data_IF_048353029211
#
_entry.id   IF_048353029211
#
_cell.length_a   1.000
_cell.length_b   1.000
_cell.length_c   1.000
_cell.angle_alpha   90.00
_cell.angle_beta   90.00
_cell.angle_gamma   90.00
#
_symmetry.space_group_name_H-M   'P 1'
#
loop_
_entity.id
_entity.type
_entity.pdbx_description
1 polymer ?
#
# COMPACT_ATOMS: atom_id res chain seq x y z
N UNK A 1 29.83 10.03 13.56
CA UNK A 1 28.76 10.43 13.58
C UNK A 1 28.17 12.01 12.32
N UNK A 2 27.69 11.68 11.16
CA UNK A 2 27.96 13.12 10.37
C UNK A 2 27.05 13.47 11.05
N UNK A 3 27.11 15.71 11.35
CA UNK A 3 26.48 16.01 11.59
C UNK A 3 24.62 16.37 11.07
N UNK A 4 24.75 16.49 9.72
CA UNK A 4 23.77 16.62 9.24
C UNK A 4 22.49 15.48 9.19
N UNK A 5 22.95 14.24 9.53
CA UNK A 5 22.24 12.76 9.77
C UNK A 5 20.78 13.03 11.02
N UNK A 6 19.66 12.68 10.18
CA UNK A 6 18.57 12.86 11.25
C UNK A 6 18.27 11.07 11.76
N UNK A 7 18.42 11.28 12.83
CA UNK A 7 18.75 9.71 13.69
C UNK A 7 17.38 9.69 14.52
N UNK A 8 16.30 8.77 14.65
CA UNK A 8 14.99 8.65 15.20
C UNK A 8 15.44 7.52 16.17
N UNK A 9 15.42 7.61 17.42
CA UNK A 9 16.12 6.50 18.21
C UNK A 9 14.44 6.04 19.35
N UNK A 10 13.57 7.32 19.20
CA UNK A 10 12.90 7.31 20.07
C UNK A 10 11.09 7.74 19.04
N UNK A 11 9.87 6.99 20.10
CA UNK A 11 8.93 7.45 19.28
C UNK A 11 8.14 7.94 20.42
N UNK A 12 6.97 8.76 20.65
CA UNK A 12 5.87 9.05 21.20
C UNK A 12 4.72 7.58 21.64
N UNK A 13 4.32 7.63 22.81
CA UNK A 13 3.14 6.93 23.23
C UNK A 13 1.84 6.93 22.83
N UNK A 14 0.59 6.96 23.29
CA UNK A 14 -0.57 7.35 23.37
C UNK A 14 -0.50 7.92 24.60
N UNK A 15 0.03 8.18 25.47
CA UNK A 15 0.26 9.11 26.69
C UNK A 15 1.25 10.02 26.50
N UNK A 16 1.90 10.34 25.28
CA UNK A 16 2.92 11.58 25.04
C UNK A 16 3.94 11.07 25.92
N UNK A 17 4.39 9.92 25.98
CA UNK A 17 5.92 9.98 26.59
C UNK A 17 6.91 9.72 25.41
N UNK A 18 7.76 9.87 25.41
CA UNK A 18 9.11 9.53 24.66
C UNK A 18 9.69 8.53 24.91
N UNK A 19 9.87 7.50 24.39
CA UNK A 19 10.02 5.66 24.52
C UNK A 19 11.09 5.24 23.34
N UNK A 20 11.65 4.46 23.70
CA UNK A 20 12.66 3.74 22.63
C UNK A 20 12.10 3.09 21.69
N UNK A 21 12.22 3.32 20.09
CA UNK A 21 11.45 2.43 19.30
C UNK A 21 11.50 0.71 19.05
N UNK A 22 12.44 0.74 19.76
CA UNK A 22 12.76 -0.90 19.52
C UNK A 22 12.04 -1.21 20.90
N UNK A 23 10.87 -0.49 21.46
CA UNK A 23 9.81 -1.39 21.97
C UNK A 23 8.55 -1.41 21.44
N UNK A 24 8.86 -0.98 20.36
CA UNK A 24 7.33 -1.17 19.32
C UNK A 24 7.46 -2.40 18.20
N UNK A 25 8.79 -3.03 18.14
CA UNK A 25 9.58 -3.92 17.19
C UNK A 25 9.75 -4.92 17.77
N UNK A 26 8.75 -5.99 17.66
CA UNK A 26 8.85 -7.56 17.31
C UNK A 26 8.19 -8.36 16.56
N UNK A 27 8.91 -9.32 16.13
CA UNK A 27 7.79 -10.10 14.61
C UNK A 27 6.55 -10.66 15.74
N UNK A 28 5.45 -10.49 14.30
CA UNK A 28 4.13 -10.46 14.83
C UNK A 28 3.83 -11.70 13.74
N UNK A 29 2.85 -12.68 14.35
CA UNK A 29 2.22 -13.64 13.45
C UNK A 29 1.16 -12.85 12.43
N UNK A 30 1.53 -13.21 10.84
CA UNK A 30 0.87 -13.26 10.25
C UNK A 30 -0.73 -13.93 9.85
N UNK A 31 -1.50 -13.47 9.08
CA UNK A 31 -2.90 -14.29 9.70
C UNK A 31 -2.93 -15.40 8.39
N UNK A 32 -2.56 -16.89 9.32
CA UNK A 32 -2.90 -17.98 8.74
C UNK A 32 -3.32 -18.14 7.53
N UNK A 33 -4.36 -17.91 7.16
CA UNK A 33 -5.41 -17.76 5.57
C UNK A 33 -4.10 -17.38 4.24
N UNK A 34 -3.24 -16.63 4.98
CA UNK A 34 -1.85 -16.52 3.82
C UNK A 34 -0.86 -17.20 4.19
N UNK A 35 -0.34 -17.84 4.55
CA UNK A 35 0.37 -18.86 5.02
C UNK A 35 0.24 -20.06 4.19
N UNK A 36 -1.21 -20.32 4.41
CA UNK A 36 -2.08 -21.24 3.97
C UNK A 36 -2.38 -21.49 2.38
N UNK A 37 -2.34 -20.21 1.63
CA UNK A 37 -2.65 -19.77 0.16
C UNK A 37 -1.65 -20.24 -0.72
N UNK A 38 -0.49 -19.93 -0.78
CA UNK A 38 0.57 -20.17 -0.95
C UNK A 38 1.85 -21.23 -0.43
N UNK A 39 1.45 -22.65 0.14
CA UNK A 39 2.21 -23.14 0.81
C UNK A 39 3.73 -23.68 0.42
N UNK A 40 3.61 -23.45 -1.30
CA UNK A 40 5.02 -23.78 -2.11
C UNK A 40 5.46 -22.87 -2.65
N UNK A 41 5.13 -21.68 -2.62
CA UNK A 41 5.50 -20.50 -2.72
C UNK A 41 6.05 -19.12 -1.84
N UNK A 42 6.80 -19.27 -1.11
CA UNK A 42 7.30 -18.53 -0.03
C UNK A 42 7.05 -16.99 -0.18
N UNK A 43 7.97 -16.27 -1.47
CA UNK A 43 7.90 -15.26 -2.35
C UNK A 43 6.28 -14.60 -2.68
N UNK A 44 5.37 -15.09 -3.52
CA UNK A 44 4.24 -15.27 -3.30
C UNK A 44 3.29 -15.00 -1.93
N UNK A 45 3.61 -15.76 -1.14
CA UNK A 45 3.46 -15.19 0.51
C UNK A 45 4.01 -14.07 1.12
N UNK A 46 5.02 -13.87 0.56
CA UNK A 46 5.62 -12.43 1.35
C UNK A 46 4.71 -11.14 0.10
N UNK A 47 5.08 -11.51 -0.96
CA UNK A 47 4.25 -10.22 -1.29
C UNK A 47 2.77 -10.11 -1.04
N UNK A 48 1.98 -10.66 -0.75
CA UNK A 48 0.78 -11.11 -0.10
C UNK A 48 0.51 -10.16 1.21
N UNK A 49 1.42 -10.88 2.20
CA UNK A 49 1.99 -9.83 3.38
C UNK A 49 2.25 -8.47 3.30
N UNK A 50 3.05 -8.25 2.26
CA UNK A 50 3.56 -6.77 2.61
C UNK A 50 2.31 -5.81 1.56
N UNK A 51 1.53 -6.54 0.77
CA UNK A 51 -0.02 -6.13 0.06
C UNK A 51 -0.89 -5.96 1.18
N UNK A 52 -1.18 -6.99 2.45
CA UNK A 52 -1.96 -6.97 3.68
C UNK A 52 -1.38 -5.31 4.37
N UNK A 53 -0.06 -5.05 4.64
CA UNK A 53 0.48 -4.32 5.56
C UNK A 53 -0.14 -2.83 4.86
N UNK A 54 0.23 -2.77 3.33
CA UNK A 54 0.56 -1.54 2.67
C UNK A 54 -1.21 -0.75 2.57
N UNK A 55 -2.39 -2.03 2.98
CA UNK A 55 -3.69 -1.49 3.15
C UNK A 55 -4.30 -0.98 4.60
N UNK A 56 -3.15 -1.17 5.52
CA UNK A 56 -3.50 -1.02 6.49
C UNK A 56 -3.73 0.65 6.69
N UNK A 57 -5.08 0.53 6.95
CA UNK A 57 -4.74 2.58 7.25
C UNK A 57 -4.12 3.54 8.12
N UNK A 58 -3.27 4.42 7.35
CA UNK A 58 -2.33 5.46 8.63
C UNK A 58 -3.39 6.53 8.95
N UNK A 59 -3.69 6.38 9.99
CA UNK A 59 -4.11 7.78 10.83
C UNK A 59 -2.83 8.46 11.22
N UNK A 60 -3.19 9.80 10.34
CA UNK A 60 -2.05 10.23 10.59
C UNK A 60 -2.16 11.17 11.82
N UNK A 61 -1.16 11.17 12.11
CA UNK A 61 -1.49 11.87 13.95
C UNK A 61 -1.19 13.40 13.74
N UNK A 62 -2.13 13.99 13.41
CA UNK A 62 -2.55 15.77 13.44
C UNK A 62 -1.91 15.90 14.92
N UNK A 63 -0.83 16.06 15.18
CA UNK A 63 -0.34 16.69 15.91
C UNK A 63 -0.59 18.36 16.20
N UNK A 64 -1.15 18.59 16.62
CA UNK A 64 -1.60 20.07 17.52
C UNK A 64 -0.86 21.15 16.44
N UNK A 65 -1.29 21.95 15.14
CA UNK A 65 -0.46 23.03 14.40
C UNK A 65 0.65 23.93 15.00
N UNK A 66 0.57 23.68 16.56
CA UNK A 66 1.05 24.94 17.48
C UNK A 66 2.14 24.87 18.05
N UNK A 67 2.60 23.17 18.05
CA UNK A 67 4.22 22.85 18.16
C UNK A 67 5.05 23.36 17.35
N UNK A 68 6.49 23.76 17.13
CA UNK A 68 6.89 24.41 15.98
C UNK A 68 7.63 22.96 15.33
N UNK A 69 7.27 21.73 15.55
CA UNK A 69 7.64 20.80 14.58
C UNK A 69 8.01 21.10 12.64
N UNK A 70 8.96 21.05 12.40
CA UNK A 70 9.72 21.40 10.77
C UNK A 70 7.80 19.87 10.43
N UNK A 71 7.29 20.27 9.72
CA UNK A 71 6.26 19.32 8.92
C UNK A 71 6.97 18.97 7.63
N UNK A 72 7.87 18.28 7.83
CA UNK A 72 8.48 17.67 6.37
C UNK A 72 7.40 16.62 5.85
N UNK A 73 6.27 17.85 4.55
CA UNK A 73 6.19 17.28 3.46
C UNK A 73 6.95 16.22 2.56
N UNK A 74 7.47 14.66 2.32
CA UNK A 74 7.92 13.90 1.57
C UNK A 74 6.44 13.65 0.79
N UNK A 75 6.64 13.25 -0.57
CA UNK A 75 5.37 12.81 -1.48
C UNK A 75 4.99 11.52 -0.67
N UNK A 76 5.58 10.52 0.24
CA UNK A 76 4.97 9.88 0.86
C UNK A 76 5.54 9.55 2.75
N UNK A 77 5.92 10.69 2.99
CA UNK A 77 5.54 10.68 4.24
C UNK A 77 6.92 10.06 5.07
N UNK A 78 7.09 10.03 6.69
CA UNK A 78 7.82 9.25 7.60
C UNK A 78 7.54 8.02 7.47
N UNK A 79 7.92 6.91 6.43
CA UNK A 79 8.32 5.71 6.51
C UNK A 79 8.94 5.01 7.19
N UNK A 80 9.10 4.15 7.51
CA UNK A 80 10.75 3.00 7.90
C UNK A 80 10.11 1.92 6.99
N UNK A 81 11.08 1.90 6.15
CA UNK A 81 11.38 0.83 5.18
C UNK A 81 11.71 -0.93 6.13
N UNK A 82 11.41 -1.87 5.73
CA UNK A 82 11.75 -3.02 6.31
C UNK A 82 13.12 -3.29 5.48
N UNK A 83 14.45 -3.74 5.99
CA UNK A 83 14.98 -4.43 5.36
C UNK A 83 15.14 -6.32 6.06
N UNK A 84 15.36 -7.15 4.67
CA UNK A 84 15.41 -8.39 4.99
C UNK A 84 17.01 -8.75 3.83
N UNK A 85 17.35 -9.61 4.72
CA UNK A 85 18.66 -10.32 4.22
C UNK A 85 18.25 -11.52 3.69
N UNK A 86 18.31 -12.33 2.23
CA UNK A 86 18.45 -13.36 1.89
C UNK A 86 19.86 -13.48 1.45
N UNK A 87 20.34 -14.60 0.87
CA UNK A 87 21.30 -15.39 0.72
C UNK A 87 22.63 -14.27 0.36
N UNK A 88 22.62 -13.82 -0.56
CA UNK A 88 23.00 -12.85 -1.78
C UNK A 88 23.29 -11.27 -1.64
N UNK A 89 21.51 -11.08 -1.25
CA UNK A 89 21.26 -9.79 -1.56
C UNK A 89 20.51 -9.03 0.05
N UNK A 90 20.55 -8.08 -0.19
CA UNK A 90 19.49 -7.16 0.72
C UNK A 90 18.19 -6.70 0.05
N UNK A 91 16.82 -7.01 0.42
CA UNK A 91 15.70 -6.13 -0.25
C UNK A 91 15.32 -5.26 0.85
N UNK A 92 14.74 -4.38 -0.01
CA UNK A 92 14.15 -3.42 1.10
C UNK A 92 12.19 -3.07 1.02
N UNK A 93 11.82 -3.30 1.03
CA UNK A 93 10.34 -3.10 1.39
C UNK A 93 9.45 -2.15 2.18
N UNK A 94 8.58 -1.17 0.91
CA UNK A 94 8.06 -0.09 1.36
C UNK A 94 6.89 -0.41 1.81
N UNK A 95 6.76 -0.35 3.19
CA UNK A 95 5.19 -0.63 3.83
C UNK A 95 4.17 0.32 3.26
N UNK A 96 4.21 1.38 2.41
CA UNK A 96 3.16 2.01 2.32
C UNK A 96 2.67 1.23 0.55
N UNK A 97 2.89 0.87 -0.16
CA UNK A 97 3.14 0.56 -1.37
C UNK A 97 2.95 -1.26 -1.64
N UNK A 98 3.79 -1.74 -0.29
CA UNK A 98 4.26 -2.96 -0.74
C UNK A 98 5.01 -3.59 -1.39
N UNK A 99 5.57 -2.19 -1.74
CA UNK A 99 6.71 -3.11 -3.07
C UNK A 99 8.30 -3.58 -2.41
N UNK A 100 8.58 -4.41 -3.00
CA UNK A 100 9.85 -4.88 -2.73
C UNK A 100 10.98 -4.70 -3.74
N UNK A 101 12.31 -3.68 -3.23
CA UNK A 101 12.96 -3.26 -3.92
C UNK A 101 14.72 -4.00 -3.69
N UNK A 102 15.71 -4.24 -4.70
CA UNK A 102 16.53 -4.60 -4.37
C UNK A 102 17.62 -3.52 -3.81
N UNK A 103 18.27 -4.24 -3.41
CA UNK A 103 19.27 -3.38 -2.98
C UNK A 103 20.07 -1.82 -3.68
N UNK A 104 20.32 -2.56 -4.91
CA UNK A 104 20.67 -1.52 -6.49
C UNK A 104 19.52 -1.80 -7.08
N UNK A 105 18.43 -1.58 -7.00
CA UNK A 105 17.40 -1.17 -7.85
C UNK A 105 17.62 0.34 -8.29
N UNK A 106 17.37 0.98 -8.82
CA UNK A 106 17.64 2.44 -9.29
C UNK A 106 15.81 3.39 -8.94
N UNK A 107 14.91 2.26 -8.89
CA UNK A 107 13.77 2.63 -8.67
C UNK A 107 13.21 2.71 -7.28
N UNK A 108 14.44 2.51 -6.30
CA UNK A 108 13.74 2.46 -4.96
C UNK A 108 13.41 3.88 -4.63
N UNK A 109 12.26 4.36 -4.17
CA UNK A 109 12.07 5.62 -3.58
C UNK A 109 12.62 6.44 -2.43
N UNK A 110 13.32 5.16 -1.71
CA UNK A 110 14.07 5.47 -0.55
C UNK A 110 15.27 6.06 -0.54
N UNK A 111 15.24 7.44 0.11
CA UNK A 111 16.71 8.59 -0.49
C UNK A 111 17.76 8.65 0.67
N UNK A 112 17.52 8.15 1.70
CA UNK A 112 18.67 8.29 2.72
C UNK A 112 18.61 6.79 3.41
N UNK A 113 19.77 6.17 4.32
CA UNK A 113 19.49 4.78 5.06
C UNK A 113 20.46 5.60 6.45
N UNK A 114 19.85 6.44 7.34
CA UNK A 114 21.05 7.12 8.30
C UNK A 114 20.63 6.15 10.09
N UNK A 115 19.75 5.13 9.71
CA UNK A 115 19.74 4.26 10.87
C UNK A 115 19.34 2.78 10.62
N UNK A 116 19.10 1.89 11.32
CA UNK A 116 18.73 0.69 11.28
C UNK A 116 18.02 0.06 12.78
N UNK A 117 17.29 -0.51 12.75
CA UNK A 117 16.55 -0.86 14.18
C UNK A 117 16.15 -2.10 14.23
N UNK A 118 16.28 -3.07 15.44
CA UNK A 118 15.16 -4.00 15.48
C UNK A 118 14.36 -4.38 17.01
N UNK A 119 14.30 -5.20 17.16
CA UNK A 119 13.88 -5.41 18.47
C UNK A 119 14.75 -5.72 20.32
N UNK A 120 15.66 -5.33 19.44
CA UNK A 120 17.35 -5.77 20.00
C UNK A 120 17.90 -4.35 20.26
N UNK A 121 17.88 -3.19 19.14
CA UNK A 121 19.40 -2.14 19.45
C UNK A 121 18.34 -1.30 18.23
N UNK A 122 19.45 -0.22 17.77
CA UNK A 122 19.63 0.74 17.30
C UNK A 122 21.04 0.70 16.48
N UNK A 123 20.82 1.12 15.23
CA UNK A 123 22.40 1.28 14.78
C UNK A 123 22.59 2.38 13.68
N UNK A 124 23.53 3.07 13.95
CA UNK A 124 23.72 4.41 13.51
C UNK A 124 24.47 4.49 12.20
N UNK A 125 24.25 4.33 10.83
CA UNK A 125 25.21 4.59 9.56
C UNK A 125 26.26 5.82 9.79
N UNK A 126 27.55 4.99 9.32
CA UNK A 126 28.83 6.43 10.05
C UNK A 126 29.35 5.85 8.94
N UNK A 127 28.71 5.21 7.55
CA UNK A 127 29.85 5.21 6.15
C UNK A 127 29.59 6.77 5.61
N UNK A 128 30.56 6.66 4.43
CA UNK A 128 30.11 8.45 4.26
C UNK A 128 29.13 9.07 3.10
N UNK A 129 28.49 8.04 2.70
CA UNK A 129 27.34 8.18 1.37
C UNK A 129 26.35 6.97 2.25
N UNK A 130 25.13 7.43 2.02
CA UNK A 130 23.94 7.20 2.66
C UNK A 130 22.64 6.61 1.91
N UNK A 131 23.20 6.88 0.66
CA UNK A 131 21.95 6.26 -0.48
C UNK A 131 21.73 4.88 -0.50
N UNK A 132 20.82 4.49 -0.39
CA UNK A 132 20.00 2.75 -0.36
C UNK A 132 21.57 1.95 -0.84
N UNK A 133 21.92 2.29 -2.53
CA UNK A 133 22.44 1.58 -3.56
C UNK A 133 24.05 1.78 -3.07
N UNK A 134 24.40 2.51 -2.32
CA UNK A 134 25.65 2.78 -1.63
C UNK A 134 26.13 2.45 -0.42
N UNK A 135 25.14 2.48 0.58
CA UNK A 135 25.11 2.04 1.72
C UNK A 135 25.64 0.25 1.93
N UNK A 136 27.01 -0.26 2.76
CA UNK A 136 26.46 -1.50 3.21
C UNK A 136 26.09 -2.07 4.40
N UNK A 137 24.72 -3.18 4.19
CA UNK A 137 23.73 -3.16 5.13
C UNK A 137 24.16 -3.93 6.45
N UNK A 138 25.50 -4.60 6.17
CA UNK A 138 26.25 -5.66 7.24
C UNK A 138 26.13 -4.43 8.53
N UNK A 139 25.28 -4.24 9.41
CA UNK A 139 25.33 -4.27 10.89
C UNK A 139 26.10 -4.72 11.92
N UNK A 140 27.26 -5.72 11.37
CA UNK A 140 27.89 -6.19 12.25
C UNK A 140 29.20 -5.89 12.19
N UNK A 141 29.74 -4.77 10.59
CA UNK A 141 31.11 -4.10 10.61
C UNK A 141 30.82 -3.09 12.16
N UNK A 142 31.67 -2.89 12.79
CA UNK A 142 31.58 -1.66 13.45
C UNK A 142 31.90 -0.36 12.70
N UNK A 143 32.91 -0.47 12.32
CA UNK A 143 33.15 0.67 10.91
C UNK A 143 32.55 1.42 10.39
N UNK A 144 31.30 0.45 9.95
CA UNK A 144 30.22 1.04 8.86
C UNK A 144 29.04 1.34 9.39
N UNK A 145 28.43 0.45 10.95
CA UNK A 145 27.28 0.50 12.00
C UNK A 145 28.01 0.68 13.62
N UNK A 146 27.35 1.96 14.31
CA UNK A 146 27.34 2.36 14.88
C UNK A 146 26.65 2.03 16.43
N UNK A 147 26.28 0.86 17.08
CA UNK A 147 25.58 0.78 17.95
C UNK A 147 24.87 1.61 19.10
N UNK A 148 23.56 1.77 19.52
CA UNK A 148 23.67 2.58 20.42
C UNK A 148 23.62 1.82 21.63
N UNK A 149 23.16 0.69 21.98
CA UNK A 149 23.55 -0.34 22.91
C UNK A 149 24.55 -1.16 22.75
N UNK A 150 25.52 -1.32 23.95
CA UNK A 150 26.80 -2.14 23.66
C UNK A 150 26.31 -3.48 23.99
N UNK A 151 26.98 -4.10 23.26
CA UNK A 151 26.87 -6.07 23.58
C UNK A 151 27.18 -6.39 24.82
N UNK A 152 27.34 -5.81 25.95
CA UNK A 152 27.67 -5.97 27.59
C UNK A 152 26.25 -5.26 27.71
N UNK A 153 25.37 -4.80 27.43
CA UNK A 153 24.29 -4.30 28.00
C UNK A 153 23.65 -5.15 28.85
N UNK A 154 23.73 -5.09 30.32
CA UNK A 154 22.88 -5.92 31.30
C UNK A 154 21.46 -5.46 31.39
N UNK A 155 21.06 -4.33 30.79
CA UNK A 155 19.98 -3.26 31.45
C UNK A 155 18.87 -4.39 31.09
N UNK A 156 17.69 -4.31 31.43
CA UNK A 156 16.15 -5.17 31.21
C UNK A 156 16.18 -4.73 30.14
N UNK A 157 16.56 -6.15 29.26
CA UNK A 157 15.28 -5.77 27.39
C UNK A 157 13.83 -4.96 28.53
N UNK A 158 13.79 -4.19 27.52
CA UNK A 158 12.78 -3.64 27.57
C UNK A 158 11.70 -3.76 27.12
N UNK A 159 9.96 -4.08 28.11
CA UNK A 159 9.06 -4.99 27.52
C UNK A 159 8.65 -4.49 26.46
N UNK A 160 9.05 -5.02 24.94
CA UNK A 160 7.79 -5.02 24.52
C UNK A 160 6.48 -4.38 24.99
N UNK A 161 5.55 -3.48 23.82
CA UNK A 161 4.41 -2.87 24.10
C UNK A 161 3.17 -3.66 23.10
N UNK A 162 3.74 -4.71 21.84
CA UNK A 162 3.23 -5.05 21.32
C UNK A 162 2.83 -6.38 21.67
N UNK A 163 1.43 -6.53 21.49
CA UNK A 163 0.65 -7.81 21.94
C UNK A 163 1.57 -9.29 21.21
N UNK A 164 2.01 -9.98 21.90
CA UNK A 164 2.31 -11.33 21.91
C UNK A 164 1.80 -12.18 20.76
N UNK A 165 0.19 -12.36 20.34
CA UNK A 165 0.30 -12.59 19.48
C UNK A 165 -1.45 -11.51 18.37
N UNK A 166 -1.62 -11.66 17.29
CA UNK A 166 -2.76 -10.99 17.37
C UNK A 166 -3.85 -11.88 16.51
N UNK A 167 -4.60 -11.18 16.99
CA UNK A 167 -5.89 -12.35 16.67
C UNK A 167 -6.51 -11.97 15.65
N UNK A 168 -6.66 -12.75 14.42
CA UNK A 168 -7.12 -12.04 13.07
C UNK A 168 -8.92 -12.41 13.54
N UNK A 169 -9.58 -11.36 12.97
CA UNK A 169 -10.69 -11.94 12.80
C UNK A 169 -11.51 -11.82 10.80
N UNK A 170 -12.12 -12.85 10.73
CA UNK A 170 -12.52 -12.93 9.30
C UNK A 170 -13.70 -11.43 8.86
N UNK A 171 -13.55 -11.06 8.15
CA UNK A 171 -14.33 -9.20 7.07
C UNK A 171 -15.64 -10.44 7.11
N UNK A 172 -16.70 -9.51 7.25
CA UNK A 172 -18.20 -9.81 6.86
C UNK A 172 -18.49 -9.79 5.90
N UNK A 173 -18.88 -10.46 4.77
CA UNK A 173 -18.98 -10.94 3.37
C UNK A 173 -20.16 -9.75 3.25
N UNK A 174 -21.52 -9.71 4.19
CA UNK A 174 -22.74 -9.19 3.71
C UNK A 174 -22.58 -7.67 3.77
N UNK A 175 -21.75 -7.08 4.90
CA UNK A 175 -20.79 -6.00 4.88
C UNK A 175 -20.45 -5.16 3.69
N UNK A 176 -19.50 -6.10 3.30
CA UNK A 176 -18.51 -5.96 1.65
C UNK A 176 -19.60 -5.85 0.80
N UNK A 177 -20.47 -6.31 0.72
CA UNK A 177 -21.68 -6.53 -0.73
C UNK A 177 -22.44 -4.94 -0.16
N UNK A 178 -22.92 -4.74 0.91
CA UNK A 178 -23.55 -3.31 1.06
C UNK A 178 -22.79 -2.00 0.87
N UNK A 179 -21.56 -2.15 1.17
CA UNK A 179 -20.75 -1.12 1.38
C UNK A 179 -19.98 -0.78 -0.51
N UNK A 180 -19.91 -2.16 -1.03
CA UNK A 180 -19.66 -2.12 -2.33
C UNK A 180 -20.96 -1.58 -3.85
N UNK A 181 -21.97 -1.69 -2.89
CA UNK A 181 -22.65 -1.54 -4.04
C UNK A 181 -23.36 -0.32 -3.10
N UNK A 182 -23.10 0.29 -2.12
CA UNK A 182 -23.30 1.82 -1.91
C UNK A 182 -21.75 2.95 -2.78
N UNK A 183 -20.68 2.13 -2.42
CA UNK A 183 -19.50 3.01 -3.43
C UNK A 183 -20.12 3.13 -4.58
N UNK A 184 -20.47 1.89 -5.37
CA UNK A 184 -20.46 2.19 -6.85
C UNK A 184 -22.15 2.73 -7.14
N UNK A 185 -22.81 2.67 -6.18
CA UNK A 185 -24.00 3.88 -6.43
C UNK A 185 -23.87 5.33 -6.09
N UNK A 186 -22.85 5.92 -5.37
CA UNK A 186 -22.40 7.30 -4.69
C UNK A 186 -21.39 7.61 -6.36
N UNK A 187 -20.71 6.57 -6.84
CA UNK A 187 -19.75 6.77 -7.78
C UNK A 187 -20.47 7.19 -9.10
N UNK A 188 -21.44 6.54 -9.36
CA UNK A 188 -22.82 6.74 -10.35
C UNK A 188 -23.10 7.87 -10.38
N UNK A 189 -23.98 8.79 -9.28
CA UNK A 189 -23.97 9.60 -8.66
C UNK A 189 -23.33 10.46 -9.46
N UNK A 190 -22.17 11.12 -8.71
CA UNK A 190 -21.23 11.67 -8.79
C UNK A 190 -20.86 12.10 -10.11
N UNK A 191 -21.00 10.69 -11.08
CA UNK A 191 -20.33 10.71 -12.50
C UNK A 191 -21.54 11.85 -13.74
N UNK A 192 -22.96 11.41 -12.62
CA UNK A 192 -23.80 12.31 -13.14
C UNK A 192 -24.05 13.78 -12.55
N UNK A 193 -23.32 14.28 -11.44
CA UNK A 193 -23.49 15.81 -11.16
C UNK A 193 -22.19 16.46 -11.55
N UNK A 194 -20.91 15.67 -11.81
CA UNK A 194 -19.81 16.10 -12.43
C UNK A 194 -20.10 16.80 -14.25
N UNK A 195 -20.98 15.68 -14.43
CA UNK A 195 -21.33 16.02 -15.92
C UNK A 195 -22.64 16.55 -16.54
N UNK A 196 -22.75 18.01 -15.41
CA UNK A 196 -24.46 18.55 -15.58
C UNK A 196 -24.83 18.58 -17.48
N UNK A 197 -24.02 18.80 -18.28
CA UNK A 197 -24.54 19.61 -19.64
C UNK A 197 -24.97 18.42 -20.52
N UNK A 198 -24.03 17.10 -20.03
CA UNK A 198 -24.36 15.54 -20.93
C UNK A 198 -24.56 14.77 -20.18
N UNK A 199 -25.49 14.17 -20.93
CA UNK A 199 -26.58 12.45 -20.55
C UNK A 199 -25.04 11.44 -20.19
N UNK A 200 -25.09 10.52 -19.04
CA UNK A 200 -24.33 9.74 -18.76
C UNK A 200 -24.32 8.31 -19.29
N UNK A 201 -24.40 7.82 -20.10
CA UNK A 201 -24.63 6.63 -20.52
C UNK A 201 -23.99 5.35 -19.75
N UNK A 202 -24.84 4.46 -19.40
CA UNK A 202 -24.17 3.44 -19.04
C UNK A 202 -23.71 2.08 -19.73
N UNK A 203 -22.71 1.50 -20.73
CA UNK A 203 -22.69 0.51 -21.01
C UNK A 203 -22.44 -0.90 -20.23
N UNK A 204 -23.34 -1.86 -20.31
CA UNK A 204 -23.69 -2.84 -19.54
C UNK A 204 -22.75 -3.87 -20.01
N UNK A 205 -22.11 -4.37 -21.23
CA UNK A 205 -21.75 -4.96 -21.24
C UNK A 205 -20.28 -4.99 -20.84
N UNK A 206 -19.53 -3.89 -21.04
CA UNK A 206 -18.00 -3.28 -20.65
C UNK A 206 -18.12 -3.39 -18.78
N UNK A 207 -19.23 -3.13 -18.52
CA UNK A 207 -19.02 -3.07 -16.74
C UNK A 207 -19.30 -4.58 -16.16
N UNK A 208 -20.36 -5.40 -17.33
CA UNK A 208 -20.00 -6.88 -16.67
C UNK A 208 -18.46 -7.39 -16.91
N UNK A 209 -17.80 -6.83 -18.05
CA UNK A 209 -16.20 -7.86 -18.10
C UNK A 209 -15.63 -6.86 -16.72
N UNK A 210 -15.54 -5.73 -16.81
CA UNK A 210 -15.00 -4.71 -15.45
C UNK A 210 -15.02 -5.54 -14.39
N UNK A 211 -16.31 -6.07 -13.90
CA UNK A 211 -16.01 -6.72 -12.53
C UNK A 211 -16.07 -8.00 -12.48
N UNK A 212 -15.58 -8.71 -13.43
CA UNK A 212 -14.74 -9.91 -13.56
C UNK A 212 -13.52 -9.71 -13.60
N UNK A 213 -13.12 -8.74 -14.26
CA UNK A 213 -11.30 -8.50 -14.40
C UNK A 213 -10.93 -8.65 -12.78
N UNK A 214 -11.55 -7.33 -12.16
CA UNK A 214 -11.21 -6.59 -10.74
C UNK A 214 -11.28 -7.83 -9.56
N UNK A 215 -11.44 -8.89 -9.83
CA UNK A 215 -10.87 -9.43 -8.73
C UNK A 215 -9.44 -10.27 -8.78
N UNK A 216 -9.14 -10.47 -10.04
CA UNK A 216 -8.56 -10.97 -10.46
C UNK A 216 -6.78 -10.21 -10.34
N UNK A 217 -7.22 -9.11 -10.73
CA UNK A 217 -6.24 -7.75 -10.25
C UNK A 217 -5.35 -7.87 -9.16
N UNK A 218 -6.63 -8.06 -7.89
CA UNK A 218 -6.05 -8.30 -6.57
C UNK A 218 -5.26 -9.48 -6.23
N UNK A 219 -5.28 -10.68 -6.99
CA UNK A 219 -4.79 -12.07 -6.66
C UNK A 219 -3.13 -11.92 -7.29
N UNK A 220 -2.91 -10.49 -7.82
CA UNK A 220 -1.41 -10.23 -8.72
C UNK A 220 -0.83 -10.90 -9.42
N UNK A 221 -1.79 -11.86 -9.99
CA UNK A 221 -1.68 -13.11 -11.44
C UNK A 221 -2.16 -12.07 -12.91
N UNK A 222 -0.97 -12.02 -12.93
CA UNK A 222 -0.63 -10.91 -14.19
C UNK A 222 -0.70 -11.89 -15.37
N UNK A 223 -1.03 -12.92 -15.11
CA UNK A 223 -1.87 -14.39 -15.98
C UNK A 223 -2.64 -14.45 -15.60
N UNK A 224 -3.68 -15.12 -16.32
CA UNK A 224 -5.35 -15.61 -16.32
C UNK A 224 -6.44 -14.17 -16.07
N UNK A 225 -6.30 -13.03 -16.53
CA UNK A 225 -7.71 -13.13 -17.77
C UNK A 225 -8.09 -14.15 -18.40
N UNK A 226 -9.33 -15.13 -18.01
CA UNK A 226 -8.90 -16.28 -18.94
C UNK A 226 -9.38 -16.04 -19.79
N UNK A 227 -8.72 -17.00 -21.05
CA UNK A 227 -9.17 -16.93 -22.52
C UNK A 227 -10.21 -16.37 -22.78
N UNK A 228 -10.82 -16.74 -22.55
CA UNK A 228 -12.60 -16.05 -22.83
C UNK A 228 -13.14 -14.72 -22.05
N UNK A 229 -12.51 -14.62 -21.30
CA UNK A 229 -12.61 -13.12 -21.07
C UNK A 229 -12.01 -12.08 -21.35
N UNK A 230 -10.39 -12.59 -21.69
CA UNK A 230 -9.95 -11.86 -22.45
C UNK A 230 -10.35 -11.66 -23.95
N UNK A 231 -10.94 -12.58 -24.44
CA UNK A 231 -11.42 -12.27 -26.02
C UNK A 231 -12.66 -11.52 -25.83
N UNK A 232 -13.86 -12.09 -24.69
CA UNK A 232 -14.84 -10.72 -24.39
C UNK A 232 -14.13 -9.54 -24.35
N UNK A 233 -13.75 -8.92 -24.02
CA UNK A 233 -12.85 -7.65 -23.85
C UNK A 233 -12.11 -7.17 -25.32
N UNK A 234 -11.39 -8.05 -25.78
CA UNK A 234 -10.45 -7.96 -27.17
C UNK A 234 -11.84 -7.59 -27.94
N UNK A 235 -13.45 -8.27 -27.70
CA UNK A 235 -14.19 -8.71 -28.80
C UNK A 235 -14.97 -7.11 -28.51
N UNK A 236 -14.96 -6.56 -27.55
CA UNK A 236 -15.48 -4.86 -27.17
C UNK A 236 -14.73 -3.97 -27.48
N UNK A 237 -13.59 -4.35 -27.93
CA UNK A 237 -12.11 -3.27 -28.18
C UNK A 237 -12.08 -3.10 -29.88
N UNK A 238 -12.74 -4.10 -30.48
CA UNK A 238 -12.85 -4.00 -32.13
C UNK A 238 -14.23 -2.77 -32.50
N UNK A 239 -15.28 -2.44 -31.47
CA UNK A 239 -16.06 -1.26 -31.71
C UNK A 239 -16.24 -0.42 -31.01
N UNK A 240 -15.03 -0.30 -29.94
CA UNK A 240 -15.28 0.36 -29.22
C UNK A 240 -13.68 1.57 -28.72
N UNK A 241 -13.41 2.56 -28.75
CA UNK A 241 -12.15 2.78 -27.86
C UNK A 241 -12.29 3.06 -26.55
N UNK A 242 -11.58 2.26 -25.64
CA UNK A 242 -11.77 1.95 -24.36
C UNK A 242 -10.59 2.86 -24.36
N UNK A 243 -11.05 4.11 -22.75
CA UNK A 243 -9.98 4.88 -22.12
C UNK A 243 -10.16 4.83 -20.73
N UNK A 244 -9.17 4.32 -19.75
CA UNK A 244 -9.56 4.11 -18.42
C UNK A 244 -8.65 3.32 -17.83
N UNK A 245 -8.88 3.13 -16.58
CA UNK A 245 -7.62 1.89 -15.74
C UNK A 245 -8.48 1.99 -14.27
N UNK A 246 -7.70 0.34 -13.74
CA UNK A 246 -8.55 -0.10 -12.76
C UNK A 246 -7.51 1.27 -11.46
N UNK A 247 -8.14 1.92 -10.68
CA UNK A 247 -7.27 1.97 -9.19
C UNK A 247 -7.47 1.34 -7.94
N UNK A 248 -6.73 1.01 -7.46
CA UNK A 248 -6.81 0.54 -6.15
C UNK A 248 -6.13 1.52 -4.88
N UNK A 249 -6.65 0.90 -3.92
CA UNK A 249 -6.54 1.79 -2.58
C UNK A 249 -6.89 1.05 -1.74
N UNK A 250 -6.77 1.26 -0.16
CA UNK A 250 -7.06 1.03 1.17
C UNK A 250 -8.33 1.41 1.40
N UNK A 251 -9.57 1.43 2.04
CA UNK A 251 -10.57 1.53 2.26
C UNK A 251 -10.30 2.73 3.50
N UNK A 252 -10.41 3.93 3.60
CA UNK A 252 -10.68 4.97 4.62
C UNK A 252 -12.13 5.24 4.59
N UNK A 253 -12.40 5.72 3.65
CA UNK A 253 -13.49 6.79 4.06
C UNK A 253 -14.44 6.48 2.58
N UNK A 254 -15.28 7.26 2.42
CA UNK A 254 -16.28 7.03 1.18
C UNK A 254 -15.78 8.39 0.63
N UNK A 255 -14.98 9.43 0.56
CA UNK A 255 -14.64 10.53 0.27
C UNK A 255 -13.37 10.69 -0.43
N UNK A 256 -12.52 9.60 -0.13
CA UNK A 256 -11.28 9.24 -0.82
C UNK A 256 -11.69 8.77 -1.51
N UNK A 257 -11.94 7.92 -1.76
CA UNK A 257 -12.60 7.00 -2.85
C UNK A 257 -13.13 7.93 -4.60
N UNK A 258 -13.77 9.29 -3.51
CA UNK A 258 -14.86 9.51 -4.72
C UNK A 258 -13.84 10.86 -5.20
N UNK A 259 -12.52 11.52 -4.56
CA UNK A 259 -11.46 12.13 -4.63
C UNK A 259 -10.63 11.57 -5.59
N UNK A 260 -9.93 10.25 -5.59
CA UNK A 260 -9.53 9.61 -6.01
C UNK A 260 -10.19 9.11 -7.48
N UNK A 261 -11.20 8.44 -7.93
CA UNK A 261 -12.30 8.64 -8.75
C UNK A 261 -11.88 10.10 -9.54
N UNK A 262 -12.26 11.24 -9.05
CA UNK A 262 -12.74 12.50 -9.88
C UNK A 262 -11.23 13.09 -10.54
N UNK A 263 -10.26 12.80 -9.65
CA UNK A 263 -9.00 13.25 -10.15
C UNK A 263 -8.35 12.17 -11.58
N UNK A 264 -9.10 11.10 -11.64
CA UNK A 264 -8.97 10.40 -13.23
C UNK A 264 -8.78 10.90 -14.45
N UNK A 265 -9.61 12.26 -14.05
CA UNK A 265 -10.55 12.55 -14.99
C UNK A 265 -11.70 12.45 -16.31
N UNK A 266 -11.39 11.23 -15.93
CA UNK A 266 -12.20 10.52 -17.13
C UNK A 266 -13.75 10.74 -17.41
N UNK A 267 -14.39 11.55 -16.43
CA UNK A 267 -15.69 12.12 -16.37
C UNK A 267 -15.73 13.23 -17.30
N UNK A 268 -14.48 13.70 -18.01
CA UNK A 268 -14.63 14.74 -18.19
C UNK A 268 -14.43 14.66 -20.19
N UNK A 269 -14.55 13.45 -20.35
CA UNK A 269 -14.26 13.10 -21.84
C UNK A 269 -15.21 14.65 -22.43
N UNK A 270 -14.35 14.53 -23.93
CA UNK A 270 -15.31 15.36 -24.58
C UNK A 270 -15.50 14.66 -25.81
N UNK A 271 -15.57 13.43 -26.03
CA UNK A 271 -15.66 12.68 -27.14
C UNK A 271 -17.41 12.68 -27.33
N UNK A 272 -18.28 12.80 -28.54
CA UNK A 272 -19.09 13.01 -28.64
C UNK A 272 -20.44 11.49 -28.66
N UNK A 273 -21.11 11.50 -27.84
CA UNK A 273 -21.71 10.08 -27.66
C UNK A 273 -20.84 8.88 -26.32
N UNK A 274 -20.20 9.51 -25.68
CA UNK A 274 -19.37 8.56 -25.00
C UNK A 274 -20.28 7.82 -23.97
N UNK A 275 -20.02 6.55 -23.50
CA UNK A 275 -20.53 5.52 -22.87
C UNK A 275 -19.69 5.70 -22.07
N UNK A 276 -19.92 5.03 -20.89
CA UNK A 276 -19.01 5.13 -19.45
C UNK A 276 -19.30 3.47 -18.49
N UNK A 277 -18.16 3.06 -18.25
CA UNK A 277 -18.60 1.39 -17.71
C UNK A 277 -17.87 2.25 -16.47
N UNK A 278 -18.45 1.63 -14.93
CA UNK A 278 -18.11 1.57 -13.70
C UNK A 278 -17.84 0.49 -12.88
N UNK A 279 -17.45 -0.53 -12.58
CA UNK A 279 -17.10 -1.42 -11.54
C UNK A 279 -16.26 -1.20 -10.45
N UNK A 280 -17.08 -1.77 -9.58
CA UNK A 280 -16.25 -1.62 -7.82
C UNK A 280 -16.31 -2.88 -7.64
N UNK A 281 -14.75 -3.14 -6.54
CA UNK A 281 -15.19 -4.41 -6.64
C UNK A 281 -14.24 -4.45 -4.93
N UNK A 282 -14.04 -5.20 -3.93
CA UNK A 282 -13.79 -5.20 -2.54
C UNK A 282 -13.12 -5.88 -2.03
N UNK A 283 -11.53 -6.41 -1.89
CA UNK A 283 -11.25 -8.32 -1.47
C UNK A 283 -11.31 -7.37 0.12
N UNK A 284 -11.85 -8.45 0.89
CA UNK A 284 -11.95 -8.38 2.49
C UNK A 284 -10.49 -9.32 2.87
N UNK A 285 -9.38 -8.32 3.60
CA UNK A 285 -8.67 -8.78 4.26
C UNK A 285 -9.31 -8.92 5.67
N UNK A 286 -8.25 -9.38 6.63
CA UNK A 286 -8.89 -9.84 7.94
C UNK A 286 -8.89 -8.32 8.49
N UNK A 287 -9.57 -8.30 9.63
CA UNK A 287 -9.91 -7.71 10.36
C UNK A 287 -10.10 -6.00 9.67
N UNK A 288 -11.02 -5.95 8.91
CA UNK A 288 -11.37 -5.17 7.86
C UNK A 288 -10.54 -3.92 7.23
N UNK A 289 -9.68 -4.43 7.21
CA UNK A 289 -8.96 -4.17 5.70
C UNK A 289 -8.89 -4.81 4.98
N UNK A 290 -9.41 -3.29 4.31
CA UNK A 290 -9.98 -3.72 2.63
C UNK A 290 -9.56 -2.82 1.14
N UNK A 291 -9.21 -3.99 0.64
CA UNK A 291 -8.51 -2.98 -0.47
C UNK A 291 -9.92 -2.98 -1.80
N UNK A 292 -9.78 -1.74 -2.02
CA UNK A 292 -11.13 -1.42 -3.03
C UNK A 292 -10.37 -1.13 -4.31
N UNK A 293 -10.72 -1.92 -5.25
CA UNK A 293 -10.86 -1.76 -6.45
C UNK A 293 -11.93 -0.74 -7.39
N UNK A 294 -11.75 0.06 -7.94
CA UNK A 294 -12.68 1.04 -8.58
C UNK A 294 -11.94 0.89 -10.62
N UNK A 295 -13.21 0.54 -11.25
CA UNK A 295 -12.61 0.59 -12.43
C UNK A 295 -13.78 1.39 -13.33
N UNK A 296 -13.38 2.76 -13.46
CA UNK A 296 -13.81 3.68 -14.33
C UNK A 296 -13.68 3.70 -15.67
N UNK A 297 -14.26 3.43 -16.70
CA UNK A 297 -14.02 3.08 -18.30
C UNK A 297 -14.95 4.77 -18.92
N UNK A 298 -14.20 5.28 -19.92
CA UNK A 298 -14.84 5.82 -21.18
C UNK A 298 -14.79 4.97 -22.11
N UNK A 299 -15.73 4.96 -22.94
CA UNK A 299 -15.74 4.54 -24.85
C UNK A 299 -16.22 5.18 -25.52
N UNK A 300 -15.77 5.01 -26.52
CA UNK A 300 -15.96 6.04 -27.67
C UNK A 300 -16.11 4.91 -29.21
N UNK A 301 -17.25 4.91 -29.42
CA UNK A 301 -17.67 3.68 -30.91
C UNK A 301 -16.70 4.09 -31.74
N UNK A 302 -15.85 3.51 -32.86
CA UNK A 302 -15.32 3.72 -33.76
C UNK A 302 -16.20 4.26 -34.94
N UNK A 303 -16.04 5.20 -35.83
CA UNK A 303 -16.60 5.81 -36.69
C UNK A 303 -16.87 4.82 -37.94
#
# INVERSE_FOLDING_TARGET
MFPNRRITTTVFNGEGLQILVTRYIKALNPPQQFLDMFLHDPNATLDLIARFVSLIPIVPDILDENDGFDIWMTSEGQVAYVLTQEIDEYLLWNPLTGQCHKQFDPFCPLQSVDCLFDDGNVWFNIQQNNTPMAVHFDYSKESFWKQLLPKNFQGTKAHTIQPEEIIYCETNKSMIEDLKNRIERTLKCKMMEWRPKQPTRWNRQCTYILRKILPKLELGTGSFVSSEEESEFERLLQFYWVTGFPIQMPYTDLQSIIDAVYQTGIHSSEFPQTEFALAVYIHPYPNNVLSVWVYLASLARHQ
#
